data_IF_497543716136
#
_entry.id   IF_497543716136
#
_cell.length_a   1.000
_cell.length_b   1.000
_cell.length_c   1.000
_cell.angle_alpha   90.00
_cell.angle_beta   90.00
_cell.angle_gamma   90.00
#
_symmetry.space_group_name_H-M   'P 1'
#
loop_
_entity.id
_entity.type
_entity.pdbx_description
1 polymer ?
#
# COMPACT_ATOMS: atom_id res chain seq x y z
N UNK A 1 15.66 7.14 16.71
CA UNK A 1 15.17 7.12 17.81
C UNK A 1 14.03 7.10 18.05
N UNK A 2 13.34 6.57 19.26
CA UNK A 2 11.79 6.63 19.59
C UNK A 2 11.10 8.15 19.96
N UNK A 3 11.04 8.65 19.26
CA UNK A 3 10.52 10.22 19.63
C UNK A 3 8.80 9.60 19.67
N UNK A 4 8.66 10.61 20.21
CA UNK A 4 6.82 10.61 20.55
C UNK A 4 6.18 10.91 19.23
N UNK A 5 5.08 10.04 18.95
CA UNK A 5 4.15 10.78 17.89
C UNK A 5 3.49 11.99 18.40
N UNK A 6 3.22 13.41 17.51
CA UNK A 6 2.02 13.92 17.60
C UNK A 6 1.39 13.86 16.76
N UNK A 7 0.44 13.11 17.39
CA UNK A 7 -1.14 12.90 16.43
C UNK A 7 -2.10 13.12 16.89
N UNK A 8 -3.02 13.24 15.94
CA UNK A 8 -4.77 13.84 16.09
C UNK A 8 -5.58 12.20 15.51
N UNK A 9 -7.06 13.03 16.23
CA UNK A 9 -7.49 11.44 15.49
C UNK A 9 -8.49 11.66 14.41
N UNK A 10 -9.36 10.95 13.56
CA UNK A 10 -9.97 11.15 12.39
C UNK A 10 -11.44 10.30 12.28
N UNK A 11 -12.06 10.15 12.28
CA UNK A 11 -13.36 9.40 12.22
C UNK A 11 -13.96 9.35 10.87
N UNK A 12 -14.18 8.14 10.11
CA UNK A 12 -15.28 8.00 8.94
C UNK A 12 -15.85 6.79 9.93
N UNK A 13 -16.71 6.84 8.29
CA UNK A 13 -17.88 5.43 8.20
C UNK A 13 -17.17 4.03 8.87
N UNK A 14 -15.87 3.98 8.69
CA UNK A 14 -15.25 2.16 8.95
C UNK A 14 -14.72 2.51 10.21
N UNK A 15 -13.97 3.85 10.85
CA UNK A 15 -13.18 3.79 11.77
C UNK A 15 -12.91 5.23 12.63
N UNK A 16 -12.29 4.91 13.41
CA UNK A 16 -10.76 5.70 14.08
C UNK A 16 -9.37 5.93 12.90
N UNK A 17 -8.87 6.93 12.88
CA UNK A 17 -7.18 7.19 12.11
C UNK A 17 -6.42 7.70 12.88
N UNK A 18 -5.07 7.38 13.54
CA UNK A 18 -4.44 8.10 13.67
C UNK A 18 -3.51 8.96 13.00
N UNK A 19 -3.52 9.91 12.58
CA UNK A 19 -3.06 11.22 11.77
C UNK A 19 -1.61 11.69 12.26
N UNK A 20 -0.44 11.98 12.13
CA UNK A 20 0.62 13.02 12.70
C UNK A 20 0.49 14.14 11.91
N UNK A 21 -0.17 15.03 13.11
CA UNK A 21 0.12 16.80 12.81
C UNK A 21 0.74 17.50 11.46
N UNK A 22 1.98 16.77 11.36
CA UNK A 22 2.85 17.11 10.72
C UNK A 22 2.47 16.98 9.30
N UNK A 23 1.88 16.14 8.94
CA UNK A 23 0.86 15.65 7.33
C UNK A 23 -0.39 16.63 7.12
N UNK A 24 -0.88 16.88 8.45
CA UNK A 24 -1.89 18.23 8.37
C UNK A 24 -2.18 18.84 6.93
N UNK A 25 -2.94 18.92 6.01
CA UNK A 25 -2.76 19.56 4.95
C UNK A 25 -2.69 18.57 3.55
N UNK A 26 -2.03 17.76 3.99
CA UNK A 26 -1.96 16.86 2.65
C UNK A 26 -3.55 16.00 1.65
N UNK A 27 -3.62 15.70 1.13
CA UNK A 27 -4.89 15.91 0.51
C UNK A 27 -5.62 14.59 1.49
N UNK A 28 -5.33 13.47 1.38
CA UNK A 28 -5.98 12.19 1.81
C UNK A 28 -6.05 12.51 3.53
N UNK A 29 -5.11 13.19 4.07
CA UNK A 29 -5.26 13.61 5.49
C UNK A 29 -6.89 14.91 5.43
N UNK A 30 -6.80 15.47 4.78
CA UNK A 30 -8.11 16.72 4.86
C UNK A 30 -8.99 15.47 4.25
N UNK A 31 -9.16 14.48 3.68
CA UNK A 31 -10.48 13.85 3.33
C UNK A 31 -10.85 13.48 4.41
N UNK A 32 -9.59 12.94 5.51
CA UNK A 32 -10.39 11.76 6.45
C UNK A 32 -10.46 12.91 7.34
N UNK A 33 -10.02 14.02 8.23
CA UNK A 33 -10.16 15.06 8.49
C UNK A 33 -11.88 15.57 8.26
N UNK A 34 -12.27 15.64 7.55
CA UNK A 34 -13.82 15.83 7.09
C UNK A 34 -14.90 14.80 7.11
N UNK A 35 -14.19 14.19 8.05
CA UNK A 35 -15.35 12.61 8.23
C UNK A 35 -15.31 11.57 6.50
N UNK A 36 -14.75 12.13 5.72
CA UNK A 36 -14.57 11.38 4.29
C UNK A 36 -14.17 10.01 4.40
N UNK A 37 -14.24 9.14 3.42
CA UNK A 37 -13.70 7.86 3.32
C UNK A 37 -12.83 8.25 2.13
N UNK A 38 -11.62 8.47 2.24
CA UNK A 38 -10.68 8.35 1.08
C UNK A 38 -10.83 7.10 0.00
N UNK A 39 -10.71 7.33 -1.51
CA UNK A 39 -11.08 5.80 -1.87
C UNK A 39 -12.15 5.06 -1.71
N UNK A 40 -13.65 5.80 -1.37
CA UNK A 40 -14.85 4.61 -1.04
C UNK A 40 -14.71 3.88 -2.17
N UNK A 41 -14.76 4.35 -3.21
CA UNK A 41 -15.12 3.21 -4.76
C UNK A 41 -13.82 2.31 -4.67
N UNK A 42 -12.24 2.57 -4.51
CA UNK A 42 -11.55 1.23 -4.32
C UNK A 42 -11.93 0.48 -3.15
N UNK A 43 -12.49 1.02 -2.22
CA UNK A 43 -12.81 -0.12 -0.91
C UNK A 43 -13.70 -0.84 -0.98
N UNK A 44 -15.05 0.04 -1.62
CA UNK A 44 -15.92 -0.86 -1.65
C UNK A 44 -16.17 -1.75 -2.88
N UNK A 45 -15.10 -1.64 -3.93
CA UNK A 45 -14.82 -2.66 -5.26
C UNK A 45 -13.95 -4.06 -4.66
N UNK A 46 -12.98 -3.71 -3.56
CA UNK A 46 -12.73 -4.93 -2.57
C UNK A 46 -13.35 -5.64 -1.76
N UNK A 47 -14.12 -4.81 -0.80
CA UNK A 47 -15.41 -5.72 -0.33
C UNK A 47 -16.22 -6.34 -1.15
N UNK A 48 -16.85 -5.90 -1.94
CA UNK A 48 -17.47 -6.93 -2.94
C UNK A 48 -17.22 -7.44 -3.94
N UNK A 49 -15.87 -7.64 -4.36
CA UNK A 49 -15.27 -8.83 -5.17
C UNK A 49 -14.08 -9.72 -4.58
N UNK A 50 -13.76 -9.30 -3.34
CA UNK A 50 -12.80 -10.08 -2.35
C UNK A 50 -13.23 -11.45 -2.57
N UNK A 51 -12.35 -12.71 -3.16
CA UNK A 51 -12.26 -13.65 -2.85
C UNK A 51 -11.80 -14.48 -1.36
N UNK A 52 -12.18 -15.26 -1.55
CA UNK A 52 -11.52 -16.00 0.33
C UNK A 52 -9.99 -15.97 0.40
N UNK A 53 -9.51 -15.51 -0.51
CA UNK A 53 -7.83 -16.09 -0.32
C UNK A 53 -7.61 -14.24 0.44
N UNK A 54 -6.15 -14.54 0.56
CA UNK A 54 -5.35 -13.50 0.84
C UNK A 54 -5.41 -12.23 0.19
N UNK A 55 -5.50 -11.12 1.32
CA UNK A 55 -5.26 -9.73 0.40
C UNK A 55 -3.72 -8.74 0.87
N UNK A 56 -3.36 -8.46 -0.58
CA UNK A 56 -2.25 -7.91 -0.10
C UNK A 56 -2.11 -6.79 -0.64
N UNK A 57 -1.83 -5.43 0.38
CA UNK A 57 -1.98 -4.20 0.20
C UNK A 57 -1.07 -3.97 0.66
N UNK A 58 -0.14 -2.64 -0.27
CA UNK A 58 0.84 -1.95 -0.40
C UNK A 58 0.57 -0.16 -0.15
N UNK A 59 1.26 0.37 0.08
CA UNK A 59 1.15 1.63 0.29
C UNK A 59 0.13 2.18 1.37
N UNK A 60 -0.23 1.28 2.67
CA UNK A 60 -1.00 1.59 3.80
C UNK A 60 -0.99 2.73 4.54
N UNK A 61 0.20 3.88 4.11
CA UNK A 61 0.11 5.09 4.71
C UNK A 61 -0.21 4.92 5.95
N UNK A 62 -1.38 5.79 6.81
CA UNK A 62 -1.37 6.14 7.94
C UNK A 62 -2.60 4.79 8.25
N UNK A 63 -2.95 4.18 7.45
CA UNK A 63 -4.07 3.05 7.24
C UNK A 63 -5.52 3.33 7.10
N UNK A 64 -5.51 4.20 6.21
CA UNK A 64 -6.65 4.49 5.59
C UNK A 64 -7.75 3.62 5.13
N UNK A 65 -7.18 3.11 4.34
CA UNK A 65 -8.16 1.54 3.97
C UNK A 65 -8.10 0.68 4.87
N UNK A 66 -7.51 0.50 5.67
CA UNK A 66 -7.10 -0.71 6.81
C UNK A 66 -8.30 -1.09 7.75
N UNK A 67 -8.95 -0.62 8.08
CA UNK A 67 -10.01 -0.25 9.18
C UNK A 67 -11.32 -1.11 8.42
N UNK A 68 -11.51 -0.32 7.08
CA UNK A 68 -12.52 -1.52 6.04
C UNK A 68 -12.18 -2.84 5.40
N UNK A 69 -10.89 -3.21 5.14
CA UNK A 69 -10.89 -4.28 4.87
C UNK A 69 -10.15 -5.38 5.43
N UNK A 70 -9.28 -4.47 6.68
CA UNK A 70 -9.41 -5.53 7.74
C UNK A 70 -10.68 -6.32 8.57
N UNK A 71 -11.82 -5.28 8.43
CA UNK A 71 -13.01 -6.03 9.10
C UNK A 71 -13.66 -7.54 8.05
N UNK A 72 -13.10 -7.36 6.98
CA UNK A 72 -12.88 -8.95 6.36
C UNK A 72 -12.45 -9.88 7.12
N UNK A 73 -12.74 -11.24 6.67
CA UNK A 73 -12.50 -12.50 7.41
C UNK A 73 -10.60 -13.02 7.05
N UNK A 74 -10.33 -12.42 5.81
CA UNK A 74 -9.22 -12.58 5.11
C UNK A 74 -7.78 -12.36 5.40
N UNK A 75 -7.04 -13.26 5.65
CA UNK A 75 -6.08 -12.81 6.00
C UNK A 75 -5.56 -11.30 5.20
N UNK A 76 -4.78 -10.30 5.59
CA UNK A 76 -4.55 -8.73 5.35
C UNK A 76 -2.85 -8.64 5.17
N UNK A 77 -2.44 -8.91 4.10
CA UNK A 77 -0.70 -8.17 4.60
C UNK A 77 -0.73 -7.20 3.47
N UNK A 78 -0.12 -6.22 4.83
CA UNK A 78 -0.50 -4.72 4.32
C UNK A 78 1.48 -4.18 4.54
N UNK A 79 1.44 -3.45 3.87
CA UNK A 79 3.46 -2.74 3.57
C UNK A 79 3.02 -1.37 3.63
N UNK A 80 3.89 -0.77 4.68
CA UNK A 80 4.24 0.67 4.47
C UNK A 80 5.66 0.92 4.84
N UNK A 81 6.42 1.70 4.35
CA UNK A 81 7.72 1.82 4.77
C UNK A 81 7.94 2.87 5.16
N UNK A 82 7.34 4.20 5.44
CA UNK A 82 7.47 5.12 5.96
C UNK A 82 7.36 4.63 7.25
N UNK A 83 8.65 5.27 8.38
CA UNK A 83 8.25 4.75 10.10
C UNK A 83 7.19 5.72 10.53
N UNK A 84 6.74 6.54 9.96
CA UNK A 84 5.73 7.85 10.64
C UNK A 84 4.31 7.36 9.87
N UNK A 85 4.31 6.79 8.64
CA UNK A 85 2.81 6.35 8.23
C UNK A 85 2.72 4.97 8.68
N UNK A 86 3.73 4.22 9.00
CA UNK A 86 3.25 2.78 9.64
C UNK A 86 3.14 2.95 10.51
N UNK A 87 3.63 3.73 11.93
CA UNK A 87 3.24 3.61 13.39
C UNK A 87 1.82 4.07 13.82
N UNK A 88 1.90 5.04 12.42
CA UNK A 88 0.34 6.03 12.53
C UNK A 88 -0.68 4.10 11.96
N UNK A 89 -0.41 3.98 10.85
CA UNK A 89 -1.19 2.61 10.75
C UNK A 89 -1.88 1.61 11.68
N UNK A 90 -0.69 1.13 12.24
CA UNK A 90 -0.63 0.30 13.74
C UNK A 90 -1.59 0.84 14.39
N UNK A 91 -1.35 1.82 14.92
CA UNK A 91 -2.22 2.51 16.02
C UNK A 91 -4.04 2.76 15.25
N UNK A 92 -3.90 2.95 14.46
CA UNK A 92 -4.80 2.83 13.19
C UNK A 92 -5.60 1.91 13.85
N UNK A 93 -5.31 0.06 13.08
CA UNK A 93 -5.61 -1.00 13.91
C UNK A 93 -5.88 -1.13 14.88
N UNK A 94 -5.45 -0.51 16.32
CA UNK A 94 -5.66 -0.68 17.52
C UNK A 94 -6.61 -0.28 17.94
N UNK A 95 -6.98 1.27 17.14
CA UNK A 95 -8.07 2.22 17.78
C UNK A 95 -9.30 1.11 17.03
N UNK A 96 -9.22 0.35 15.98
CA UNK A 96 -10.57 -0.07 15.57
C UNK A 96 -10.84 -1.72 16.05
N UNK A 97 -9.82 -2.23 16.43
CA UNK A 97 -9.67 -3.87 16.41
C UNK A 97 -9.07 -4.06 17.75
N UNK A 98 -9.69 -5.21 18.40
CA UNK A 98 -8.63 -6.03 19.46
C UNK A 98 -8.01 -6.86 18.58
N UNK A 99 -6.93 -7.80 18.80
CA UNK A 99 -5.81 -8.08 18.56
C UNK A 99 -6.58 -10.19 17.44
N UNK A 100 -7.69 -10.40 18.32
CA UNK A 100 -8.24 -11.40 17.75
C UNK A 100 -9.72 -11.15 16.65
N UNK A 101 -9.89 -9.47 16.36
CA UNK A 101 -11.06 -9.33 15.62
C UNK A 101 -10.38 -9.46 14.32
N UNK A 102 -9.52 -9.22 13.82
CA UNK A 102 -8.62 -9.06 12.08
C UNK A 102 -8.06 -9.62 12.13
N UNK A 103 -7.07 -10.31 10.90
CA UNK A 103 -6.20 -10.97 10.75
C UNK A 103 -5.07 -10.05 10.07
N UNK A 104 -5.09 -8.70 10.30
CA UNK A 104 -4.07 -8.08 9.60
C UNK A 104 -2.72 -8.22 9.87
N UNK A 105 -1.68 -8.35 9.21
CA UNK A 105 -0.02 -8.52 9.44
C UNK A 105 0.82 -7.17 8.76
N UNK A 106 0.42 -5.86 9.55
CA UNK A 106 1.12 -4.60 8.64
C UNK A 106 2.80 -4.45 9.04
N UNK A 107 3.43 -4.42 8.13
CA UNK A 107 4.86 -4.61 8.03
C UNK A 107 5.61 -3.12 7.41
N UNK A 108 6.85 -3.01 8.03
CA UNK A 108 7.31 -1.61 7.79
C UNK A 108 8.65 -1.72 6.57
N UNK A 109 7.77 -2.33 5.91
CA UNK A 109 8.63 -2.35 4.40
C UNK A 109 8.43 -2.30 3.07
N UNK A 110 8.94 -1.73 1.95
CA UNK A 110 8.58 -1.76 0.58
C UNK A 110 8.68 -3.33 0.43
N UNK A 111 7.96 -2.96 -0.91
CA UNK A 111 7.45 -4.22 -1.92
C UNK A 111 8.42 -4.03 -3.40
N UNK A 112 9.07 -4.71 -3.81
CA UNK A 112 10.13 -4.77 -5.18
C UNK A 112 10.16 -6.08 -5.87
N UNK A 113 11.19 -6.39 -6.39
CA UNK A 113 11.76 -7.29 -7.31
C UNK A 113 12.69 -8.65 -6.80
N UNK A 114 13.26 -8.14 -5.43
CA UNK A 114 14.30 -9.12 -4.65
C UNK A 114 13.88 -8.48 -3.09
N UNK A 115 14.45 -9.09 -2.50
CA UNK A 115 14.93 -8.63 -0.69
C UNK A 115 16.00 -7.50 -0.86
N UNK A 116 15.78 -6.58 -0.49
CA UNK A 116 17.08 -5.07 -0.23
C UNK A 116 17.16 -4.76 0.97
N UNK A 117 18.20 -4.40 1.69
CA UNK A 117 17.85 -3.62 3.03
C UNK A 117 18.60 -2.30 2.37
N UNK A 118 18.72 -1.62 3.25
CA UNK A 118 18.93 -0.30 3.83
C UNK A 118 18.94 0.97 2.31
N UNK A 119 17.57 0.68 2.00
CA UNK A 119 17.46 1.28 0.39
C UNK A 119 17.06 3.04 0.97
N UNK A 120 17.44 3.86 0.56
CA UNK A 120 17.40 5.22 0.78
C UNK A 120 15.74 5.43 0.59
N UNK A 121 14.98 5.84 1.11
CA UNK A 121 13.44 6.81 1.18
C UNK A 121 13.57 8.04 1.27
N UNK A 122 13.56 9.02 0.00
CA UNK A 122 13.00 10.41 0.94
C UNK A 122 11.53 10.37 1.37
N UNK A 123 11.72 10.93 2.53
CA UNK A 123 10.27 11.11 3.45
C UNK A 123 10.16 12.03 4.12
N UNK A 124 11.01 12.97 3.92
CA UNK A 124 10.62 14.52 4.73
C UNK A 124 11.08 15.51 3.65
N UNK A 125 10.09 16.62 3.80
CA UNK A 125 10.32 17.95 2.50
C UNK A 125 11.10 19.00 3.61
N UNK A 126 12.45 19.45 3.41
CA UNK A 126 12.75 20.16 3.99
C UNK A 126 13.46 19.93 5.51
N UNK A 127 13.54 18.96 5.80
CA UNK A 127 13.97 18.02 7.04
C UNK A 127 13.29 17.81 8.39
N UNK A 128 11.85 18.40 7.92
CA UNK A 128 10.54 18.77 8.68
C UNK A 128 9.30 17.95 8.60
N UNK A 129 9.10 17.85 7.32
CA UNK A 129 7.45 17.73 7.24
C UNK A 129 7.48 16.54 6.11
N UNK A 130 6.92 15.29 7.31
CA UNK A 130 7.26 14.49 6.09
C UNK A 130 6.05 14.21 4.92
N UNK A 131 7.01 13.79 3.57
CA UNK A 131 6.45 13.54 2.32
C UNK A 131 4.73 12.50 2.30
N UNK A 132 4.52 11.70 3.45
CA UNK A 132 3.42 10.76 3.04
C UNK A 132 3.25 10.21 1.71
N UNK A 133 2.66 10.17 1.08
CA UNK A 133 2.05 9.74 -0.32
C UNK A 133 3.25 9.96 -1.39
N UNK A 134 3.98 11.38 -1.19
CA UNK A 134 4.89 11.44 -2.17
C UNK A 134 6.50 11.12 -1.51
N UNK A 135 6.61 10.31 -0.68
CA UNK A 135 7.56 9.41 -0.48
C UNK A 135 8.04 8.86 -1.38
N UNK A 136 9.41 8.80 -1.79
CA UNK A 136 10.40 7.66 -2.95
C UNK A 136 11.45 7.23 -2.71
N UNK A 137 11.84 5.79 -3.52
CA UNK A 137 13.05 5.56 -3.65
C UNK A 137 13.98 6.50 -4.06
N UNK A 138 15.32 6.68 -3.61
CA UNK A 138 16.53 6.99 -4.23
C UNK A 138 17.34 6.05 -5.35
N UNK A 139 17.43 5.77 -6.28
CA UNK A 139 18.41 5.21 -6.74
C UNK A 139 20.35 5.64 -6.55
N UNK A 140 20.06 6.96 -6.23
CA UNK A 140 21.32 7.65 -6.17
C UNK A 140 21.48 8.85 -4.78
N UNK A 141 21.68 8.73 -3.78
CA UNK A 141 21.73 9.76 -2.80
C UNK A 141 22.09 11.12 -3.07
N UNK A 142 23.27 11.36 -4.05
CA UNK A 142 23.80 12.40 -4.72
C UNK A 142 24.09 13.53 -3.58
N UNK A 143 23.27 14.85 -3.84
CA UNK A 143 23.14 15.89 -2.71
C UNK A 143 22.14 15.68 -1.93
N UNK A 144 21.19 14.78 -1.55
CA UNK A 144 20.25 15.10 -0.55
C UNK A 144 20.35 15.23 0.45
N UNK A 145 20.28 15.68 1.53
CA UNK A 145 20.47 15.63 2.98
C UNK A 145 20.11 14.46 3.67
N UNK A 146 20.90 13.82 4.44
CA UNK A 146 20.82 12.75 5.60
C UNK A 146 19.30 12.81 5.97
N UNK A 147 18.99 14.30 6.65
CA UNK A 147 17.87 14.14 7.35
C UNK A 147 16.83 14.38 6.32
N UNK A 148 16.71 14.04 5.35
CA UNK A 148 15.50 13.69 4.22
C UNK A 148 15.50 12.36 4.27
N UNK A 149 16.16 11.69 4.47
CA UNK A 149 16.27 10.19 4.30
C UNK A 149 15.43 9.17 5.07
N UNK A 150 14.79 8.47 5.13
CA UNK A 150 14.99 6.94 5.77
C UNK A 150 15.23 5.74 5.14
N UNK A 151 15.94 5.07 5.88
CA UNK A 151 16.55 3.73 5.24
C UNK A 151 15.52 2.72 5.44
N UNK A 152 15.08 2.16 4.82
CA UNK A 152 14.07 1.09 4.91
C UNK A 152 14.44 -0.42 3.69
N UNK A 153 13.94 -1.64 4.90
CA UNK A 153 13.78 -2.41 3.59
C UNK A 153 12.62 -3.08 2.67
N UNK A 154 13.41 -3.54 1.01
CA UNK A 154 12.19 -4.11 0.31
C UNK A 154 12.29 -5.57 0.51
N UNK A 155 11.02 -6.41 0.28
CA UNK A 155 10.51 -7.46 0.42
C UNK A 155 10.06 -7.66 -1.16
N UNK A 156 9.37 -9.37 -1.11
CA UNK A 156 9.12 -9.67 -2.36
C UNK A 156 7.39 -10.17 -1.83
N UNK A 157 6.52 -10.16 -2.95
CA UNK A 157 4.82 -10.87 -2.55
C UNK A 157 5.03 -12.00 -2.33
N UNK A 158 5.80 -12.70 -3.18
CA UNK A 158 6.19 -14.32 -3.43
C UNK A 158 6.95 -14.77 -2.26
N UNK A 159 7.71 -13.65 -1.19
CA UNK A 159 8.37 -14.21 0.59
C UNK A 159 7.28 -14.01 1.38
N UNK A 160 6.59 -12.67 1.02
CA UNK A 160 5.86 -12.59 2.43
C UNK A 160 4.26 -13.46 2.52
N UNK A 161 3.77 -13.88 1.17
CA UNK A 161 2.67 -14.65 0.94
C UNK A 161 2.54 -15.91 1.51
N UNK A 162 2.28 -16.34 2.85
CA UNK A 162 2.42 -18.03 3.21
C UNK A 162 1.90 -19.15 2.21
N UNK A 163 3.23 -20.06 1.99
CA UNK A 163 2.84 -21.00 1.41
C UNK A 163 1.93 -21.77 1.33
N UNK A 164 0.81 -22.00 0.15
CA UNK A 164 -0.23 -22.70 -0.55
C UNK A 164 -1.06 -21.99 0.26
N UNK A 165 -1.21 -20.81 0.24
CA UNK A 165 -2.29 -19.55 0.54
C UNK A 165 -2.83 -19.26 -0.59
N UNK A 166 -4.27 -19.13 -1.13
CA UNK A 166 -4.73 -18.25 -2.08
C UNK A 166 -4.48 -17.22 -2.11
N UNK A 167 -3.98 -15.92 -2.93
CA UNK A 167 -4.52 -14.59 -3.25
C UNK A 167 -5.30 -13.95 -3.92
N UNK A 168 -6.32 -13.42 -3.33
CA UNK A 168 -7.40 -12.94 -3.89
C UNK A 168 -7.59 -11.69 -4.56
N UNK A 169 -6.57 -10.78 -4.13
CA UNK A 169 -6.19 -9.45 -4.62
C UNK A 169 -5.04 -8.96 -3.80
N UNK A 170 -4.56 -8.58 -5.10
CA UNK A 170 -3.36 -7.58 -4.73
C UNK A 170 -3.51 -5.85 -5.00
N UNK A 171 -3.53 -4.77 -3.60
CA UNK A 171 -3.94 -3.67 -4.09
C UNK A 171 -2.16 -2.72 -3.69
N UNK A 172 -2.10 -2.04 -4.73
CA UNK A 172 -0.95 -1.29 -5.09
C UNK A 172 -1.17 0.14 -5.43
N UNK A 173 -0.67 1.03 -4.30
CA UNK A 173 -0.45 2.39 -3.98
C UNK A 173 0.65 2.73 -3.54
N UNK A 174 1.57 2.53 -4.58
CA UNK A 174 2.99 3.09 -3.94
C UNK A 174 4.10 3.46 -5.03
N UNK A 175 3.32 4.48 -5.26
CA UNK A 175 3.93 5.54 -6.20
C UNK A 175 5.05 5.39 -7.25
N UNK A 176 4.84 4.55 -8.15
CA UNK A 176 5.66 4.17 -9.60
C UNK A 176 6.48 3.12 -9.35
N UNK A 177 6.29 2.92 -8.16
CA UNK A 177 6.51 1.10 -7.53
C UNK A 177 5.92 -0.08 -8.57
N UNK A 178 4.68 -0.22 -8.68
CA UNK A 178 3.70 -1.26 -9.06
C UNK A 178 4.58 -2.47 -9.51
N UNK A 179 4.96 -2.19 -10.72
CA UNK A 179 5.47 -3.07 -11.71
C UNK A 179 6.75 -3.93 -11.49
N UNK A 180 7.35 -2.95 -10.42
CA UNK A 180 8.56 -3.99 -9.35
C UNK A 180 7.81 -4.81 -8.27
N UNK A 181 6.84 -4.57 -7.80
CA UNK A 181 6.27 -5.02 -6.61
C UNK A 181 5.36 -6.15 -7.26
N UNK A 182 4.74 -6.15 -8.49
CA UNK A 182 3.85 -7.28 -9.79
C UNK A 182 5.47 -8.54 -10.05
N UNK A 183 6.88 -7.58 -10.31
CA UNK A 183 7.89 -8.46 -10.49
C UNK A 183 8.46 -9.26 -9.65
N UNK A 184 8.16 -8.94 -8.25
CA UNK A 184 8.32 -9.98 -7.00
C UNK A 184 7.40 -10.80 -6.54
N UNK A 185 5.73 -10.72 -7.36
CA UNK A 185 4.74 -11.66 -7.32
C UNK A 185 4.65 -12.62 -8.78
N UNK A 186 5.79 -12.94 -9.13
CA UNK A 186 5.31 -13.90 -10.24
C UNK A 186 5.23 -15.05 -10.17
N UNK A 187 5.13 -15.56 -9.16
CA UNK A 187 4.87 -16.85 -8.51
C UNK A 187 3.14 -16.78 -8.33
N UNK A 188 3.01 -15.74 -7.48
CA UNK A 188 1.87 -15.31 -6.60
C UNK A 188 0.63 -15.60 -8.17
N UNK A 189 1.27 -14.46 -8.83
CA UNK A 189 0.15 -13.76 -10.07
C UNK A 189 -0.03 -15.11 -10.99
N UNK A 190 0.64 -16.24 -11.10
CA UNK A 190 1.01 -17.47 -11.74
C UNK A 190 -0.23 -18.11 -11.08
N UNK A 191 -0.02 -18.80 -9.68
CA UNK A 191 -0.73 -19.66 -8.81
C UNK A 191 -1.82 -19.07 -8.84
N UNK A 192 -2.08 -17.94 -8.34
CA UNK A 192 -3.94 -17.53 -8.02
C UNK A 192 -4.22 -16.66 -8.28
N UNK A 193 -3.89 -15.97 -9.40
CA UNK A 193 -4.61 -14.79 -10.59
C UNK A 193 -5.63 -13.52 -9.97
N UNK A 194 -5.13 -13.45 -8.49
CA UNK A 194 -5.26 -12.73 -7.63
C UNK A 194 -5.99 -11.21 -8.74
N UNK A 195 -7.29 -10.21 -8.03
CA UNK A 195 -7.65 -9.36 -8.42
C UNK A 195 -6.62 -8.20 -8.36
N UNK A 196 -5.93 -7.52 -9.28
CA UNK A 196 -4.90 -6.06 -9.20
C UNK A 196 -5.87 -4.83 -9.54
N UNK A 197 -5.25 -4.07 -8.24
CA UNK A 197 -5.43 -2.88 -8.40
C UNK A 197 -4.61 -1.76 -8.34
N UNK A 198 -4.53 -1.36 -9.05
CA UNK A 198 -2.96 -0.63 -9.06
C UNK A 198 -3.25 0.88 -9.38
N UNK A 199 -2.60 2.10 -8.72
CA UNK A 199 -2.49 3.46 -9.09
C UNK A 199 -1.86 3.42 -10.09
N UNK A 200 -2.25 4.05 -10.90
CA UNK A 200 -1.07 4.12 -12.29
C UNK A 200 -1.37 5.37 -12.92
N UNK A 201 -0.96 6.37 -12.24
CA UNK A 201 -1.04 7.80 -12.50
C UNK A 201 -1.01 8.69 -14.43
N UNK A 202 -0.15 7.33 -15.13
CA UNK A 202 -0.04 7.26 -16.84
C UNK A 202 0.24 6.30 -17.17
N UNK A 203 -0.75 6.27 -18.25
CA UNK A 203 -0.08 5.24 -19.28
C UNK A 203 0.93 4.48 -19.91
N UNK A 204 2.28 5.35 -19.93
CA UNK A 204 3.37 4.99 -20.18
C UNK A 204 3.88 3.69 -18.65
N UNK A 205 3.57 4.25 -17.61
CA UNK A 205 3.67 3.28 -16.66
C UNK A 205 2.82 1.78 -16.58
N UNK A 206 2.51 1.83 -17.55
CA UNK A 206 1.96 0.11 -17.76
C UNK A 206 2.36 -0.48 -19.40
N UNK A 207 2.83 0.62 -20.35
CA UNK A 207 3.43 0.57 -21.68
C UNK A 207 4.77 -0.51 -21.50
N UNK A 208 5.00 -1.35 -20.91
CA UNK A 208 5.97 -2.29 -20.87
C UNK A 208 5.73 -3.44 -21.00
N UNK A 209 7.43 -3.93 -21.36
CA UNK A 209 7.60 -5.10 -21.86
C UNK A 209 6.85 -6.37 -20.61
N UNK A 210 7.00 -6.03 -19.44
CA UNK A 210 6.52 -6.30 -18.26
C UNK A 210 5.13 -6.46 -18.16
N UNK A 211 4.22 -5.41 -18.95
CA UNK A 211 2.99 -5.51 -18.60
C UNK A 211 2.27 -5.93 -20.08
N UNK A 212 3.07 -6.04 -21.25
CA UNK A 212 2.36 -6.62 -22.32
C UNK A 212 2.31 -8.00 -22.34
N UNK A 213 3.77 -8.25 -22.51
CA UNK A 213 4.03 -9.55 -22.58
C UNK A 213 3.58 -10.63 -21.09
N UNK A 214 3.81 -10.52 -20.05
CA UNK A 214 3.10 -11.15 -18.85
C UNK A 214 2.40 -10.94 -18.51
N UNK A 215 1.78 -10.11 -17.59
CA UNK A 215 0.67 -9.66 -17.48
C UNK A 215 -0.83 -9.46 -18.18
N UNK A 216 -0.94 -8.72 -19.34
CA UNK A 216 -1.59 -9.03 -20.42
C UNK A 216 -1.24 -10.05 -21.56
N UNK A 217 -0.25 -10.69 -21.88
CA UNK A 217 0.11 -11.86 -22.64
C UNK A 217 0.08 -12.95 -21.88
N UNK A 218 0.90 -13.45 -21.13
CA UNK A 218 1.06 -14.92 -20.46
C UNK A 218 -0.40 -14.75 -19.77
N UNK A 219 -0.45 -14.21 -18.76
CA UNK A 219 -1.61 -14.14 -17.63
C UNK A 219 -2.94 -13.45 -17.54
N UNK A 220 -3.27 -12.80 -19.53
CA UNK A 220 -4.29 -12.77 -19.91
C UNK A 220 -5.35 -11.86 -18.52
N UNK A 221 -4.74 -10.86 -17.97
CA UNK A 221 -5.23 -10.03 -17.13
C UNK A 221 -5.93 -8.80 -18.28
N UNK A 222 -7.19 -8.09 -18.02
CA UNK A 222 -7.71 -7.35 -18.42
C UNK A 222 -8.17 -6.11 -17.61
N UNK A 223 -8.53 -4.70 -17.78
CA UNK A 223 -8.83 -4.19 -17.42
C UNK A 223 -10.17 -4.14 -17.49
N UNK A 224 -11.12 -3.66 -15.97
CA UNK A 224 -12.41 -3.91 -16.41
C UNK A 224 -13.07 -2.66 -15.58
N UNK A 225 -11.92 -1.98 -14.74
CA UNK A 225 -12.52 -0.90 -14.22
C UNK A 225 -11.43 0.24 -13.73
N UNK A 226 -12.04 1.88 -13.73
CA UNK A 226 -10.95 2.35 -13.84
C UNK A 226 -11.75 3.38 -12.42
N UNK A 227 -11.05 4.11 -11.39
CA UNK A 227 -11.69 5.00 -10.30
C UNK A 227 -10.02 6.06 -9.87
N UNK A 228 -10.36 6.83 -9.96
CA UNK A 228 -9.15 8.04 -9.36
C UNK A 228 -8.03 7.91 -9.61
N UNK A 229 -7.24 7.29 -10.51
CA UNK A 229 -6.17 6.49 -10.53
C UNK A 229 -6.13 5.27 -10.50
N UNK A 230 -6.74 4.40 -9.54
CA UNK A 230 -6.60 3.25 -9.27
C UNK A 230 -7.43 2.18 -10.94
N UNK A 231 -6.79 1.15 -11.34
CA UNK A 231 -7.14 0.36 -12.63
C UNK A 231 -7.22 -1.21 -11.76
N UNK A 232 -8.27 -1.94 -12.36
CA UNK A 232 -8.85 -2.99 -11.68
C UNK A 232 -8.86 -3.76 -12.91
N UNK A 233 -7.73 -4.89 -12.81
CA UNK A 233 -7.50 -6.05 -13.75
C UNK A 233 -7.62 -7.37 -13.19
N UNK A 234 -8.52 -7.84 -13.97
CA UNK A 234 -8.85 -9.34 -13.34
C UNK A 234 -8.43 -10.84 -14.51
N UNK A 235 -8.56 -11.43 -14.16
CA UNK A 235 -8.42 -12.69 -15.40
C UNK A 235 -9.68 -12.96 -15.42
N UNK A 236 -9.90 -13.17 -16.74
CA UNK A 236 -11.65 -13.65 -17.37
C UNK A 236 -11.82 -15.17 -17.26
#
# INVERSE_FOLDING_TARGET
>A
MNTPLDCTIAQNAYGSYCIPKTMLGQPVINELMHVAVYEAHTIGYILDNCGTGTIVHAGAFVGDMLPAISSMKNLVLAFEPSIVSFRCAQITLQLNFQEYEHRTELQNKGLGVEFTSDIPLVSMRDGVKPLGGESRILQHIGNTPEEFLEYIDITTIDHEVPVHDDVSVIHLDIEGYEEKALMGAKKTLQDSRPMLILEIASEQYIETPFYDDFIFGELGYREVERHRGNRIYIVP
#
